data_IF_199499437632
#
_entry.id   IF_199499437632
#
_cell.length_a   1.000
_cell.length_b   1.000
_cell.length_c   1.000
_cell.angle_alpha   90.00
_cell.angle_beta   90.00
_cell.angle_gamma   90.00
#
_symmetry.space_group_name_H-M   'P 1'
#
loop_
_entity.id
_entity.type
_entity.pdbx_description
1 polymer ?
#
# COMPACT_ATOMS: atom_id res chain seq x y z
N UNK A 1 2.29 -20.92 -16.80
CA UNK A 1 1.57 -19.74 -16.24
C UNK A 1 2.05 -19.22 -15.40
N UNK A 2 2.01 -17.97 -15.86
CA UNK A 2 2.95 -16.86 -15.25
C UNK A 2 2.25 -16.52 -13.54
N UNK A 3 2.94 -16.35 -12.25
CA UNK A 3 2.32 -16.16 -11.24
C UNK A 3 1.75 -14.92 -11.33
N UNK A 4 2.28 -13.89 -12.28
CA UNK A 4 2.10 -12.61 -12.27
C UNK A 4 0.47 -12.32 -12.32
N UNK A 5 -0.64 -12.95 -12.90
CA UNK A 5 -1.81 -12.67 -12.67
C UNK A 5 -2.45 -13.35 -11.42
N UNK A 6 -1.69 -13.92 -10.24
CA UNK A 6 -2.37 -14.13 -9.25
C UNK A 6 -2.46 -13.15 -8.12
N UNK A 7 -1.49 -12.12 -8.23
CA UNK A 7 -1.01 -11.30 -7.34
C UNK A 7 -1.25 -9.69 -7.56
N UNK A 8 -2.52 -9.82 -8.93
CA UNK A 8 -2.91 -7.94 -9.56
C UNK A 8 -4.18 -7.64 -8.45
N UNK A 9 -3.66 -6.64 -8.12
CA UNK A 9 -4.68 -5.67 -7.20
C UNK A 9 -5.88 -5.27 -8.11
N UNK A 10 -7.19 -5.56 -7.84
CA UNK A 10 -8.22 -5.24 -9.06
C UNK A 10 -8.26 -3.93 -9.01
N UNK A 11 -8.99 -3.24 -9.78
CA UNK A 11 -9.56 -1.35 -9.49
C UNK A 11 -10.90 -1.54 -8.35
N UNK A 12 -11.36 -2.86 -8.29
CA UNK A 12 -12.57 -2.73 -7.10
C UNK A 12 -11.37 -2.73 -5.45
N UNK A 13 -10.46 -3.40 -5.57
CA UNK A 13 -9.35 -3.25 -4.65
C UNK A 13 -9.17 -1.92 -4.41
N UNK A 14 -8.56 -1.26 -5.33
CA UNK A 14 -7.85 0.24 -4.88
C UNK A 14 -8.94 0.78 -4.60
N UNK A 15 -10.08 0.71 -4.90
CA UNK A 15 -11.14 1.59 -4.34
C UNK A 15 -10.80 1.82 -2.74
N UNK A 16 -11.20 0.05 -2.79
CA UNK A 16 -11.42 -0.13 -0.96
C UNK A 16 -10.27 0.58 -0.35
N UNK A 17 -9.06 0.11 -0.77
CA UNK A 17 -7.40 0.90 0.15
C UNK A 17 -7.62 1.68 0.06
N UNK A 18 -7.90 3.07 -1.11
CA UNK A 18 -7.57 4.03 -1.32
C UNK A 18 -8.89 4.76 -0.15
N UNK A 19 -9.96 4.21 0.00
CA UNK A 19 -11.32 4.76 0.49
C UNK A 19 -10.67 4.26 2.11
N UNK A 20 -10.41 3.44 2.62
CA UNK A 20 -9.82 3.10 3.54
C UNK A 20 -8.62 4.13 4.59
N UNK A 21 -7.53 4.15 3.41
CA UNK A 21 -6.39 5.32 3.32
C UNK A 21 -7.09 6.60 4.68
N UNK A 22 -8.11 7.02 3.52
CA UNK A 22 -8.62 8.45 3.20
C UNK A 22 -9.30 8.70 4.84
N UNK A 23 -10.22 7.46 4.92
CA UNK A 23 -11.19 6.90 6.35
C UNK A 23 -9.66 7.53 7.26
N UNK A 24 -8.39 7.03 7.63
CA UNK A 24 -7.97 7.25 8.63
C UNK A 24 -6.86 8.34 8.66
N UNK A 25 -7.15 9.41 7.60
CA UNK A 25 -6.57 10.62 7.58
C UNK A 25 -5.34 10.52 6.60
N UNK A 26 -4.93 9.67 5.88
CA UNK A 26 -3.68 9.62 4.64
C UNK A 26 -4.34 10.14 3.75
N UNK A 27 -3.50 11.11 3.35
CA UNK A 27 -3.55 12.32 1.66
C UNK A 27 -2.39 12.01 1.41
N UNK A 28 -2.49 11.55 -0.07
CA UNK A 28 -0.85 11.46 -0.85
C UNK A 28 -1.56 10.82 -2.04
N UNK A 29 -0.31 10.51 -3.24
CA UNK A 29 -0.59 10.05 -4.50
C UNK A 29 -0.28 8.17 -3.96
N UNK A 30 -1.07 7.55 -4.67
CA UNK A 30 -0.57 5.73 -4.60
C UNK A 30 0.09 5.26 -5.61
N UNK A 31 1.19 4.94 -5.10
CA UNK A 31 2.23 4.75 -6.67
C UNK A 31 2.08 3.82 -6.88
N UNK A 32 1.97 2.71 -5.68
CA UNK A 32 1.68 0.89 -6.04
C UNK A 32 0.79 0.36 -5.34
N UNK A 33 -0.06 -0.86 -5.68
CA UNK A 33 -0.34 -1.46 -5.09
C UNK A 33 0.14 -2.63 -5.15
N UNK A 34 0.34 -3.60 -4.17
CA UNK A 34 0.47 -5.21 -3.93
C UNK A 34 -0.13 -5.85 -3.02
N UNK A 35 -0.93 -7.36 -3.91
CA UNK A 35 -1.49 -8.36 -2.69
C UNK A 35 -0.80 -9.10 -1.86
N UNK A 36 -1.02 -9.04 -0.48
CA UNK A 36 -0.01 -10.22 -0.02
C UNK A 36 -0.52 -11.37 -0.01
N UNK A 37 0.26 -12.08 -1.05
CA UNK A 37 0.32 -13.41 -0.61
C UNK A 37 0.04 -14.36 0.34
N UNK A 38 -1.19 -15.13 -0.04
CA UNK A 38 -1.43 -16.05 1.48
C UNK A 38 -1.93 -15.26 2.78
N UNK A 39 -2.05 -13.92 2.89
CA UNK A 39 -2.59 -13.36 3.89
C UNK A 39 -4.27 -12.53 3.43
N UNK A 40 -5.10 -13.10 2.17
CA UNK A 40 -6.11 -13.07 2.44
C UNK A 40 -6.25 -11.45 1.86
N UNK A 41 -7.24 -10.42 2.66
CA UNK A 41 -7.36 -9.12 2.01
C UNK A 41 -6.39 -7.88 2.53
N UNK A 42 -4.87 -8.91 2.93
CA UNK A 42 -3.84 -7.89 3.01
C UNK A 42 -3.15 -7.46 1.87
N UNK A 43 -2.98 -5.92 1.45
CA UNK A 43 -1.98 -5.00 0.57
C UNK A 43 -0.73 -4.48 1.18
N UNK A 44 0.27 -4.69 0.35
CA UNK A 44 1.01 -3.55 0.23
C UNK A 44 0.74 -2.16 -0.28
N UNK A 45 0.88 -1.25 0.36
CA UNK A 45 0.38 0.17 -0.47
C UNK A 45 1.80 1.28 -0.38
N UNK A 46 2.12 1.45 -1.78
CA UNK A 46 3.26 2.56 -1.47
C UNK A 46 2.37 4.29 -1.87
N UNK A 47 2.46 4.80 -0.92
CA UNK A 47 1.63 6.35 -0.73
C UNK A 47 3.21 7.57 -0.77
N UNK A 48 3.19 8.47 -1.74
CA UNK A 48 4.10 9.77 -1.65
C UNK A 48 3.55 10.65 -0.85
N UNK A 49 4.00 11.76 0.05
CA UNK A 49 3.60 12.69 0.97
C UNK A 49 3.45 13.98 -0.24
N UNK A 50 2.34 14.45 -0.36
CA UNK A 50 1.89 15.91 -1.85
C UNK A 50 3.00 16.36 -1.38
N UNK A 51 3.45 16.97 -0.22
CA UNK A 51 4.75 17.78 0.44
C UNK A 51 6.22 17.77 0.10
N UNK A 52 6.64 16.92 -0.14
CA UNK A 52 7.79 16.36 0.09
C UNK A 52 8.81 15.40 -0.97
N UNK A 53 7.58 14.59 -1.69
CA UNK A 53 7.39 14.00 -2.52
C UNK A 53 8.26 12.26 -2.14
N UNK A 54 8.28 12.50 -0.58
CA UNK A 54 8.57 11.05 0.26
C UNK A 54 7.73 9.90 -0.02
N UNK A 55 8.43 8.97 -0.13
CA UNK A 55 7.46 7.64 0.08
C UNK A 55 7.49 7.08 1.19
N UNK A 56 6.10 6.41 1.24
CA UNK A 56 6.04 5.54 2.45
C UNK A 56 5.74 4.17 2.28
N UNK A 57 5.84 2.71 2.70
CA UNK A 57 5.27 1.45 2.50
C UNK A 57 4.36 1.59 3.52
N UNK A 58 2.95 1.25 3.54
CA UNK A 58 1.87 0.87 4.51
C UNK A 58 1.57 -0.47 4.34
N UNK A 59 1.36 -1.43 4.98
CA UNK A 59 0.45 -2.48 5.14
C UNK A 59 -1.13 -1.78 5.88
N UNK A 60 -1.81 -2.63 4.52
CA UNK A 60 -3.47 -2.19 4.69
C UNK A 60 -4.15 -3.69 4.75
N UNK A 61 -5.13 -3.74 5.94
CA UNK A 61 -6.12 -5.30 5.96
C UNK A 61 -6.97 -4.60 5.83
N UNK A 62 -7.74 -4.71 4.39
CA UNK A 62 -9.56 -4.85 3.91
C UNK A 62 -10.36 -5.48 5.27
N UNK A 63 -10.25 -6.43 5.19
CA UNK A 63 -10.99 -7.29 6.70
C UNK A 63 -10.84 -6.58 8.24
N UNK A 64 -9.48 -6.49 8.45
CA UNK A 64 -9.57 -5.93 9.85
C UNK A 64 -9.56 -4.20 9.71
N UNK A 65 -9.54 -3.38 8.46
CA UNK A 65 -10.28 -1.86 8.51
C UNK A 65 -8.62 -1.83 9.24
N UNK A 66 -7.40 -1.96 9.22
CA UNK A 66 -6.43 -1.72 9.55
C UNK A 66 -5.49 -0.44 8.30
N UNK A 67 -4.58 0.16 8.87
CA UNK A 67 -3.53 0.66 8.09
C UNK A 67 -2.06 0.89 8.95
N UNK A 68 -1.04 0.04 8.54
CA UNK A 68 0.11 0.19 9.18
C UNK A 68 0.94 0.84 8.43
N UNK A 69 1.89 1.89 8.71
CA UNK A 69 2.67 1.96 8.55
C UNK A 69 4.44 1.00 8.50
N UNK A 70 5.17 0.91 7.73
CA UNK A 70 6.44 -0.19 8.23
C UNK A 70 7.49 0.90 7.63
N UNK A 71 7.72 1.04 6.85
CA UNK A 71 9.38 2.36 6.47
C UNK A 71 8.95 3.48 5.10
N UNK A 72 9.81 4.42 5.76
CA UNK A 72 10.05 5.12 4.32
C UNK A 72 10.80 4.64 3.24
N UNK A 73 10.71 4.63 2.19
CA UNK A 73 11.17 4.65 0.96
C UNK A 73 12.17 5.44 0.30
N UNK A 74 13.17 5.87 0.76
CA UNK A 74 14.32 7.16 0.76
C UNK A 74 14.87 6.55 -1.17
N UNK A 75 15.60 7.99 -1.63
CA UNK A 75 16.10 7.73 -3.07
C UNK A 75 16.95 6.49 -3.08
N UNK A 76 17.44 5.95 -1.85
CA UNK A 76 18.13 4.95 -1.83
C UNK A 76 17.74 3.50 -2.07
N UNK A 77 16.75 3.88 -1.67
CA UNK A 77 15.91 2.22 -1.22
C UNK A 77 16.64 1.12 -0.09
N UNK A 78 17.12 2.32 0.81
CA UNK A 78 17.85 1.58 1.92
C UNK A 78 16.86 0.72 3.03
N UNK A 79 16.08 0.04 3.58
CA UNK A 79 15.79 -0.04 4.63
C UNK A 79 16.52 0.55 6.10
N UNK A 80 16.32 1.36 6.29
CA UNK A 80 17.56 1.89 7.78
C UNK A 80 17.20 0.82 8.80
N UNK A 81 18.74 0.43 8.77
CA UNK A 81 19.35 -0.45 9.74
C UNK A 81 19.21 0.67 11.24
#
# INVERSE_FOLDING_TARGET
MSEAAANEVTQREMIRIIGLFRKNGFKGEYVSFQHVVDEGATYFVVMSDENNGTQGLFKADLLAGTVEFQYMLDENHAVAK
#
